data_IF_025401182782
#
_entry.id   IF_025401182782
#
_cell.length_a   1.000
_cell.length_b   1.000
_cell.length_c   1.000
_cell.angle_alpha   90.00
_cell.angle_beta   90.00
_cell.angle_gamma   90.00
#
_symmetry.space_group_name_H-M   'P 1'
#
loop_
_entity.id
_entity.type
_entity.pdbx_description
1 polymer ?
2 polymer ?
3 polymer ?
4 water ?
#
# COMPACT_ATOMS: atom_id res chain seq x y z
N UNK A 1 18.58 9.27 -4.72
CA UNK A 1 18.30 8.11 -3.90
C UNK A 1 18.04 6.91 -4.79
N UNK A 2 17.74 5.76 -4.21
CA UNK A 2 17.38 4.60 -5.02
C UNK A 2 15.88 4.62 -5.23
N UNK A 3 15.42 3.89 -6.26
CA UNK A 3 14.00 3.95 -6.62
C UNK A 3 13.51 2.58 -7.06
N UNK A 4 12.19 2.43 -7.06
CA UNK A 4 11.58 1.17 -7.51
C UNK A 4 10.39 1.46 -8.42
N UNK A 5 10.15 0.56 -9.35
CA UNK A 5 8.89 0.53 -10.08
C UNK A 5 8.21 -0.79 -9.81
N UNK A 6 6.93 -0.75 -9.43
CA UNK A 6 6.25 -1.99 -9.09
C UNK A 6 4.80 -1.94 -9.52
N UNK A 7 4.33 -3.01 -10.13
CA UNK A 7 2.91 -3.23 -10.40
C UNK A 7 2.33 -4.24 -9.39
N UNK A 8 1.18 -3.90 -8.80
CA UNK A 8 0.46 -4.72 -7.82
C UNK A 8 -0.86 -5.09 -8.48
N UNK A 9 -1.01 -6.35 -8.82
CA UNK A 9 -2.22 -6.83 -9.53
C UNK A 9 -3.03 -7.72 -8.61
N UNK A 10 -4.35 -7.53 -8.63
CA UNK A 10 -5.31 -8.38 -7.91
C UNK A 10 -6.35 -8.90 -8.90
N UNK A 11 -6.48 -10.21 -9.00
CA UNK A 11 -7.58 -10.83 -9.75
C UNK A 11 -8.42 -11.62 -8.76
N UNK A 12 -9.73 -11.34 -8.74
CA UNK A 12 -10.62 -12.00 -7.78
C UNK A 12 -11.85 -12.59 -8.44
N UNK A 13 -12.01 -13.91 -8.31
CA UNK A 13 -13.22 -14.48 -8.89
C UNK A 13 -14.44 -14.18 -7.98
N UNK A 14 -15.63 -14.29 -8.57
CA UNK A 14 -16.87 -13.93 -7.86
C UNK A 14 -18.02 -14.71 -8.49
N UNK A 15 -18.07 -15.99 -8.25
CA UNK A 15 -19.06 -16.82 -8.95
C UNK A 15 -20.46 -16.30 -8.77
N UNK A 16 -21.15 -16.20 -9.89
CA UNK A 16 -22.52 -15.67 -9.92
C UNK A 16 -22.61 -14.18 -10.08
N UNK A 17 -21.48 -13.48 -10.10
CA UNK A 17 -21.38 -12.01 -10.21
C UNK A 17 -20.44 -11.61 -11.33
N UNK A 18 -20.44 -12.39 -12.42
CA UNK A 18 -19.66 -12.06 -13.60
C UNK A 18 -18.27 -12.67 -13.57
N UNK A 19 -17.42 -12.15 -14.43
CA UNK A 19 -16.07 -12.71 -14.55
C UNK A 19 -15.18 -12.11 -13.47
N UNK A 20 -14.01 -12.72 -13.23
CA UNK A 20 -13.14 -12.20 -12.15
C UNK A 20 -12.71 -10.77 -12.41
N UNK A 21 -12.79 -9.93 -11.37
CA UNK A 21 -12.26 -8.58 -11.51
C UNK A 21 -10.74 -8.60 -11.56
N UNK A 22 -10.15 -7.84 -12.48
CA UNK A 22 -8.69 -7.64 -12.56
C UNK A 22 -8.39 -6.18 -12.35
N UNK A 23 -7.55 -5.87 -11.37
CA UNK A 23 -7.05 -4.51 -11.21
C UNK A 23 -5.55 -4.53 -11.08
N UNK A 24 -4.88 -3.64 -11.84
CA UNK A 24 -3.42 -3.52 -11.83
C UNK A 24 -3.13 -2.05 -11.50
N UNK A 25 -2.26 -1.84 -10.50
CA UNK A 25 -1.84 -0.48 -10.13
C UNK A 25 -0.32 -0.39 -10.20
N UNK A 26 0.17 0.59 -10.95
CA UNK A 26 1.60 0.82 -11.09
C UNK A 26 2.07 1.97 -10.21
N UNK A 27 3.24 1.77 -9.58
CA UNK A 27 3.87 2.76 -8.72
C UNK A 27 5.31 3.03 -9.12
N UNK A 28 5.76 4.29 -8.93
CA UNK A 28 7.19 4.60 -8.78
C UNK A 28 7.37 4.94 -7.32
N UNK A 29 8.17 4.19 -6.59
CA UNK A 29 8.20 4.34 -5.12
C UNK A 29 6.80 4.30 -4.51
N UNK A 30 6.38 5.34 -3.78
CA UNK A 30 5.06 5.38 -3.18
C UNK A 30 4.10 6.29 -3.95
N UNK A 31 4.39 6.57 -5.24
CA UNK A 31 3.52 7.35 -6.12
C UNK A 31 2.83 6.44 -7.14
N UNK A 32 1.51 6.30 -7.03
CA UNK A 32 0.77 5.58 -8.06
C UNK A 32 0.74 6.42 -9.33
N UNK A 33 1.07 5.81 -10.48
CA UNK A 33 1.04 6.51 -11.76
C UNK A 33 0.06 5.95 -12.78
N UNK A 34 -0.48 4.73 -12.57
CA UNK A 34 -1.43 4.13 -13.50
C UNK A 34 -2.33 3.18 -12.72
N UNK A 35 -3.58 3.10 -13.16
CA UNK A 35 -4.51 2.04 -12.78
C UNK A 35 -5.19 1.46 -14.02
N UNK A 36 -5.36 0.15 -14.02
CA UNK A 36 -6.27 -0.48 -14.97
C UNK A 36 -7.21 -1.38 -14.17
N UNK A 37 -8.52 -1.11 -14.22
CA UNK A 37 -9.53 -1.88 -13.50
C UNK A 37 -10.51 -2.42 -14.52
N UNK A 38 -10.67 -3.73 -14.60
CA UNK A 38 -11.61 -4.31 -15.56
C UNK A 38 -13.04 -3.90 -15.25
N UNK A 39 -13.33 -3.44 -14.02
CA UNK A 39 -14.67 -2.96 -13.69
C UNK A 39 -14.87 -1.49 -14.00
N UNK A 40 -13.84 -0.76 -14.43
CA UNK A 40 -14.09 0.62 -14.81
C UNK A 40 -14.92 0.73 -16.09
N UNK A 41 -15.93 1.61 -16.03
CA UNK A 41 -16.83 1.82 -17.16
C UNK A 41 -16.19 2.66 -18.26
N UNK A 42 -15.25 3.53 -17.89
CA UNK A 42 -14.59 4.43 -18.83
C UNK A 42 -13.09 4.23 -18.68
N UNK A 43 -12.51 3.27 -19.41
CA UNK A 43 -11.05 3.10 -19.39
C UNK A 43 -10.29 4.36 -19.79
N UNK A 44 -10.86 5.20 -20.65
CA UNK A 44 -10.19 6.43 -21.06
C UNK A 44 -10.04 7.38 -19.90
N UNK A 45 -10.99 7.40 -18.97
CA UNK A 45 -10.93 8.28 -17.82
C UNK A 45 -10.12 7.70 -16.66
N UNK A 46 -9.46 6.56 -16.87
CA UNK A 46 -8.75 5.92 -15.76
C UNK A 46 -7.47 6.66 -15.43
N UNK A 47 -7.20 6.89 -14.14
CA UNK A 47 -6.17 7.85 -13.77
C UNK A 47 -4.78 7.46 -14.25
N UNK A 48 -4.07 8.49 -14.69
CA UNK A 48 -2.64 8.44 -14.99
C UNK A 48 -2.00 9.70 -14.43
N UNK A 49 -0.78 9.54 -13.93
CA UNK A 49 -0.02 10.70 -13.45
C UNK A 49 0.27 11.71 -14.58
N UNK A 50 0.52 12.97 -14.23
CA UNK A 50 0.80 13.99 -15.26
C UNK A 50 2.05 13.74 -16.11
N UNK A 51 3.11 13.18 -15.52
CA UNK A 51 4.31 12.89 -16.29
C UNK A 51 4.17 11.66 -17.16
N UNK A 52 3.02 11.01 -17.11
CA UNK A 52 2.64 9.98 -18.05
C UNK A 52 1.94 10.56 -19.28
N UNK A 53 1.14 11.62 -19.10
CA UNK A 53 0.44 12.21 -20.23
C UNK A 53 1.42 12.70 -21.27
N UNK A 54 2.55 13.25 -20.84
CA UNK A 54 3.51 13.76 -21.80
C UNK A 54 4.06 12.69 -22.74
N UNK A 55 3.95 11.39 -22.36
CA UNK A 55 4.42 10.31 -23.23
C UNK A 55 3.55 10.06 -24.45
N UNK A 56 2.33 10.59 -24.48
CA UNK A 56 1.53 10.56 -25.69
C UNK A 56 0.58 9.38 -25.82
N UNK A 57 -0.20 9.41 -26.89
CA UNK A 57 -1.33 8.48 -27.01
C UNK A 57 -0.92 7.08 -27.44
N UNK A 58 0.13 6.98 -28.25
CA UNK A 58 0.61 5.65 -28.65
C UNK A 58 1.14 4.89 -27.45
N UNK A 59 1.82 5.57 -26.52
CA UNK A 59 2.27 4.91 -25.29
C UNK A 59 1.06 4.39 -24.51
N UNK A 60 0.05 5.25 -24.37
CA UNK A 60 -1.15 4.85 -23.62
C UNK A 60 -1.83 3.66 -24.29
N UNK A 61 -1.96 3.70 -25.63
CA UNK A 61 -2.58 2.60 -26.37
C UNK A 61 -1.84 1.28 -26.16
N UNK A 62 -0.50 1.30 -26.19
CA UNK A 62 0.25 0.05 -26.04
C UNK A 62 0.09 -0.53 -24.64
N UNK A 63 0.06 0.33 -23.62
CA UNK A 63 -0.17 -0.14 -22.25
C UNK A 63 -1.56 -0.70 -22.08
N UNK A 64 -2.56 0.05 -22.58
CA UNK A 64 -3.94 -0.42 -22.49
C UNK A 64 -4.12 -1.79 -23.12
N UNK A 65 -3.50 -2.02 -24.28
CA UNK A 65 -3.64 -3.33 -24.92
C UNK A 65 -3.10 -4.47 -24.05
N UNK A 66 -1.94 -4.24 -23.44
CA UNK A 66 -1.34 -5.28 -22.60
C UNK A 66 -2.16 -5.52 -21.33
N UNK A 67 -2.71 -4.43 -20.75
CA UNK A 67 -3.57 -4.59 -19.58
C UNK A 67 -4.80 -5.43 -19.95
N UNK A 68 -5.41 -5.15 -21.12
CA UNK A 68 -6.60 -5.91 -21.52
C UNK A 68 -6.26 -7.39 -21.68
N UNK A 69 -5.10 -7.69 -22.28
CA UNK A 69 -4.72 -9.09 -22.43
C UNK A 69 -4.37 -9.72 -21.07
N UNK A 70 -3.76 -8.92 -20.17
CA UNK A 70 -3.47 -9.41 -18.83
C UNK A 70 -4.75 -9.78 -18.05
N UNK A 71 -5.84 -9.07 -18.31
CA UNK A 71 -7.10 -9.44 -17.65
C UNK A 71 -7.48 -10.85 -18.02
N UNK A 72 -7.36 -11.18 -19.33
CA UNK A 72 -7.71 -12.52 -19.80
C UNK A 72 -6.74 -13.57 -19.26
N UNK A 73 -5.46 -13.20 -19.20
CA UNK A 73 -4.46 -14.13 -18.70
C UNK A 73 -4.70 -14.47 -17.24
N UNK A 74 -5.04 -13.47 -16.41
CA UNK A 74 -5.24 -13.76 -14.99
C UNK A 74 -6.54 -14.59 -14.80
N UNK A 75 -7.56 -14.41 -15.68
CA UNK A 75 -8.74 -15.26 -15.59
C UNK A 75 -8.38 -16.71 -15.94
N UNK A 76 -7.53 -16.90 -16.97
CA UNK A 76 -7.00 -18.23 -17.26
C UNK A 76 -6.27 -18.81 -16.04
N UNK A 77 -5.45 -17.99 -15.38
CA UNK A 77 -4.75 -18.45 -14.19
C UNK A 77 -5.69 -18.87 -13.08
N UNK A 78 -6.72 -18.06 -12.79
CA UNK A 78 -7.66 -18.44 -11.75
C UNK A 78 -8.38 -19.75 -12.06
N UNK A 79 -8.76 -19.97 -13.33
CA UNK A 79 -9.39 -21.26 -13.71
C UNK A 79 -8.43 -22.40 -13.44
N UNK A 80 -7.15 -22.22 -13.83
CA UNK A 80 -6.22 -23.33 -13.64
C UNK A 80 -5.93 -23.58 -12.14
N UNK A 81 -5.74 -22.50 -11.36
CA UNK A 81 -5.47 -22.65 -9.93
C UNK A 81 -6.62 -23.36 -9.20
N UNK A 82 -7.87 -23.06 -9.56
CA UNK A 82 -8.99 -23.76 -8.96
C UNK A 82 -8.82 -25.26 -9.17
N UNK A 83 -8.46 -25.67 -10.39
CA UNK A 83 -8.26 -27.10 -10.65
C UNK A 83 -7.06 -27.66 -9.90
N UNK A 84 -5.97 -26.89 -9.80
CA UNK A 84 -4.78 -27.45 -9.15
C UNK A 84 -5.02 -27.76 -7.68
N UNK A 85 -6.01 -27.11 -7.04
CA UNK A 85 -6.33 -27.33 -5.64
C UNK A 85 -7.67 -28.07 -5.45
N UNK A 86 -8.21 -28.64 -6.52
CA UNK A 86 -9.43 -29.43 -6.47
C UNK A 86 -10.60 -28.66 -5.90
N UNK A 87 -10.66 -27.36 -6.17
CA UNK A 87 -11.64 -26.46 -5.52
C UNK A 87 -12.93 -26.41 -6.31
N UNK A 88 -14.01 -26.22 -5.58
CA UNK A 88 -15.32 -26.06 -6.22
C UNK A 88 -15.45 -24.72 -6.97
N UNK A 89 -16.38 -24.72 -7.92
CA UNK A 89 -16.70 -23.53 -8.67
C UNK A 89 -17.49 -22.53 -7.85
N UNK A 90 -17.91 -22.88 -6.62
CA UNK A 90 -18.75 -22.00 -5.82
C UNK A 90 -18.02 -20.84 -5.12
N UNK A 91 -16.76 -21.01 -4.74
CA UNK A 91 -16.12 -20.01 -3.90
C UNK A 91 -15.33 -18.94 -4.68
N UNK A 92 -15.16 -17.78 -4.04
CA UNK A 92 -14.29 -16.71 -4.53
C UNK A 92 -12.83 -16.99 -4.14
N UNK A 93 -11.93 -16.76 -5.08
CA UNK A 93 -10.50 -16.94 -4.85
C UNK A 93 -9.76 -15.73 -5.39
N UNK A 94 -8.54 -15.52 -4.86
CA UNK A 94 -7.73 -14.33 -5.16
C UNK A 94 -6.34 -14.68 -5.66
N UNK A 95 -5.93 -14.11 -6.79
CA UNK A 95 -4.53 -14.23 -7.29
C UNK A 95 -3.93 -12.85 -7.27
N UNK A 96 -2.82 -12.68 -6.56
CA UNK A 96 -2.08 -11.43 -6.56
C UNK A 96 -0.73 -11.60 -7.22
N UNK A 97 -0.22 -10.51 -7.82
CA UNK A 97 1.06 -10.49 -8.54
C UNK A 97 1.79 -9.20 -8.13
N UNK A 98 3.10 -9.26 -7.93
CA UNK A 98 3.98 -8.10 -7.87
C UNK A 98 5.13 -8.28 -8.83
N UNK A 99 5.41 -7.27 -9.65
CA UNK A 99 6.57 -7.37 -10.55
C UNK A 99 7.12 -5.97 -10.75
N UNK A 100 8.42 -5.91 -11.09
CA UNK A 100 9.11 -4.65 -11.33
C UNK A 100 10.56 -4.72 -10.91
N UNK A 101 11.18 -3.55 -10.84
CA UNK A 101 12.63 -3.45 -10.75
C UNK A 101 13.00 -2.41 -9.71
N UNK A 102 14.17 -2.58 -9.10
CA UNK A 102 14.76 -1.63 -8.16
C UNK A 102 16.07 -1.16 -8.77
N UNK A 103 16.34 0.16 -8.72
CA UNK A 103 17.56 0.74 -9.27
C UNK A 103 18.21 1.62 -8.21
N UNK A 104 19.52 1.80 -8.37
CA UNK A 104 20.25 2.67 -7.47
C UNK A 104 20.22 4.11 -7.93
N UNK A 105 20.94 4.98 -7.21
CA UNK A 105 20.95 6.39 -7.60
C UNK A 105 21.52 6.68 -8.99
N UNK A 106 22.36 5.80 -9.54
CA UNK A 106 22.88 5.98 -10.89
C UNK A 106 21.97 5.37 -11.94
N UNK A 107 20.80 4.85 -11.54
CA UNK A 107 19.91 4.18 -12.47
C UNK A 107 20.24 2.73 -12.79
N UNK A 108 21.31 2.15 -12.23
CA UNK A 108 21.63 0.77 -12.57
C UNK A 108 20.73 -0.21 -11.82
N UNK A 109 20.49 -1.37 -12.46
CA UNK A 109 19.60 -2.39 -11.89
C UNK A 109 20.18 -2.97 -10.61
N UNK A 110 19.41 -2.91 -9.51
CA UNK A 110 19.74 -3.57 -8.25
C UNK A 110 19.18 -4.99 -8.25
N UNK A 111 17.87 -5.16 -8.52
CA UNK A 111 17.27 -6.48 -8.71
C UNK A 111 15.90 -6.33 -9.34
N UNK A 112 15.41 -7.44 -9.88
CA UNK A 112 14.08 -7.58 -10.43
C UNK A 112 13.20 -8.47 -9.57
N UNK A 113 11.87 -8.39 -9.81
CA UNK A 113 10.84 -9.09 -9.03
C UNK A 113 9.75 -9.55 -9.97
N UNK A 114 9.26 -10.80 -9.76
CA UNK A 114 8.03 -11.24 -10.44
C UNK A 114 7.48 -12.41 -9.63
N UNK A 115 6.47 -12.16 -8.80
CA UNK A 115 6.03 -13.19 -7.88
C UNK A 115 4.53 -13.14 -7.69
N UNK A 116 3.98 -14.23 -7.15
CA UNK A 116 2.54 -14.48 -7.11
C UNK A 116 2.13 -15.07 -5.78
N UNK A 117 0.90 -14.75 -5.35
CA UNK A 117 0.26 -15.37 -4.19
C UNK A 117 -1.16 -15.78 -4.54
N UNK A 118 -1.61 -16.90 -4.00
CA UNK A 118 -2.98 -17.37 -4.19
C UNK A 118 -3.67 -17.52 -2.84
N UNK A 119 -4.85 -16.89 -2.74
CA UNK A 119 -5.60 -16.86 -1.47
C UNK A 119 -4.71 -16.47 -0.28
N UNK A 120 -3.83 -15.50 -0.52
CA UNK A 120 -3.01 -14.84 0.47
C UNK A 120 -1.76 -15.61 0.82
N UNK A 121 -1.48 -16.73 0.17
CA UNK A 121 -0.27 -17.51 0.44
C UNK A 121 0.67 -17.44 -0.76
N UNK A 122 1.99 -17.27 -0.48
CA UNK A 122 2.94 -17.28 -1.60
C UNK A 122 2.83 -18.56 -2.42
N UNK A 123 2.88 -18.38 -3.75
CA UNK A 123 2.65 -19.47 -4.71
C UNK A 123 3.87 -19.77 -5.57
N UNK A 124 4.36 -18.80 -6.35
CA UNK A 124 5.60 -18.99 -7.13
C UNK A 124 6.28 -17.64 -7.23
N UNK A 125 7.62 -17.65 -7.31
CA UNK A 125 8.39 -16.42 -7.47
C UNK A 125 9.53 -16.69 -8.44
N UNK A 126 9.80 -15.72 -9.30
CA UNK A 126 11.05 -15.69 -10.05
C UNK A 126 12.18 -15.38 -9.06
N UNK A 127 13.23 -16.23 -9.07
CA UNK A 127 14.36 -16.01 -8.17
C UNK A 127 15.16 -14.78 -8.62
N UNK A 128 15.99 -14.30 -7.70
CA UNK A 128 16.81 -13.10 -7.95
C UNK A 128 17.69 -13.26 -9.19
N UNK A 129 18.07 -14.51 -9.53
CA UNK A 129 18.84 -14.72 -10.75
C UNK A 129 18.09 -14.42 -12.05
N UNK A 130 16.77 -14.21 -11.96
CA UNK A 130 15.93 -13.94 -13.12
C UNK A 130 15.93 -15.11 -14.10
N UNK A 131 16.25 -16.36 -13.61
CA UNK A 131 16.34 -17.51 -14.52
C UNK A 131 15.59 -18.73 -13.95
N UNK A 132 15.52 -18.86 -12.61
CA UNK A 132 14.91 -20.02 -12.00
C UNK A 132 13.72 -19.61 -11.13
N UNK A 133 12.85 -20.57 -10.80
CA UNK A 133 11.61 -20.36 -10.05
C UNK A 133 11.68 -21.05 -8.69
N UNK A 134 11.02 -20.45 -7.70
CA UNK A 134 10.70 -21.13 -6.44
C UNK A 134 9.19 -21.36 -6.33
N UNK A 135 8.79 -22.63 -6.29
CA UNK A 135 7.38 -23.05 -6.21
C UNK A 135 7.06 -23.48 -4.78
N UNK A 136 5.91 -23.01 -4.25
CA UNK A 136 5.59 -23.25 -2.84
C UNK A 136 5.09 -24.64 -2.55
N UNK A 137 4.48 -25.30 -3.54
CA UNK A 137 3.83 -26.59 -3.31
C UNK A 137 3.68 -27.30 -4.63
N UNK A 138 2.98 -28.46 -4.60
CA UNK A 138 2.90 -29.30 -5.82
C UNK A 138 2.03 -28.68 -6.90
N UNK A 139 1.10 -27.78 -6.52
CA UNK A 139 0.35 -27.03 -7.53
C UNK A 139 1.28 -26.06 -8.24
N UNK A 140 2.04 -25.26 -7.46
CA UNK A 140 2.95 -24.32 -8.12
C UNK A 140 4.03 -25.04 -8.94
N UNK A 141 4.36 -26.28 -8.59
CA UNK A 141 5.25 -27.07 -9.45
C UNK A 141 4.67 -27.28 -10.84
N UNK A 142 3.34 -27.33 -10.97
CA UNK A 142 2.77 -27.46 -12.30
C UNK A 142 3.00 -26.20 -13.11
N UNK A 143 2.74 -25.03 -12.51
CA UNK A 143 3.07 -23.76 -13.14
C UNK A 143 4.57 -23.67 -13.49
N UNK A 144 5.42 -24.07 -12.55
CA UNK A 144 6.87 -23.98 -12.80
C UNK A 144 7.26 -24.83 -14.02
N UNK A 145 6.72 -26.06 -14.11
CA UNK A 145 7.07 -26.91 -15.27
C UNK A 145 6.58 -26.29 -16.57
N UNK A 146 5.38 -25.70 -16.58
CA UNK A 146 4.85 -25.12 -17.80
C UNK A 146 5.68 -23.93 -18.21
N UNK A 147 6.10 -23.11 -17.23
CA UNK A 147 6.85 -21.91 -17.56
C UNK A 147 8.26 -22.26 -18.00
N UNK A 148 8.85 -23.35 -17.44
CA UNK A 148 10.15 -23.82 -17.89
C UNK A 148 10.07 -24.29 -19.32
N UNK A 149 9.05 -25.09 -19.63
CA UNK A 149 8.89 -25.58 -20.99
C UNK A 149 8.75 -24.47 -22.01
N UNK A 150 8.07 -23.37 -21.66
CA UNK A 150 7.82 -22.24 -22.55
C UNK A 150 8.85 -21.14 -22.45
N UNK A 151 9.90 -21.31 -21.65
CA UNK A 151 10.99 -20.34 -21.53
C UNK A 151 10.46 -18.96 -21.11
N UNK A 152 9.53 -18.97 -20.14
CA UNK A 152 8.88 -17.75 -19.67
C UNK A 152 9.85 -16.88 -18.89
N UNK A 153 10.77 -17.50 -18.13
CA UNK A 153 11.69 -16.67 -17.35
C UNK A 153 12.56 -15.80 -18.24
N UNK A 154 12.87 -16.25 -19.47
CA UNK A 154 13.71 -15.42 -20.34
C UNK A 154 12.98 -14.19 -20.82
N UNK A 155 11.66 -14.31 -21.00
CA UNK A 155 10.82 -13.16 -21.35
C UNK A 155 10.73 -12.20 -20.18
N UNK A 156 10.49 -12.74 -18.99
CA UNK A 156 10.46 -11.89 -17.79
C UNK A 156 11.78 -11.18 -17.55
N UNK A 157 12.91 -11.90 -17.68
CA UNK A 157 14.22 -11.28 -17.51
C UNK A 157 14.41 -10.13 -18.49
N UNK A 158 14.00 -10.31 -19.75
CA UNK A 158 14.22 -9.26 -20.73
C UNK A 158 13.42 -8.00 -20.37
N UNK A 159 12.19 -8.19 -19.88
CA UNK A 159 11.39 -7.03 -19.42
C UNK A 159 12.07 -6.37 -18.23
N UNK A 160 12.52 -7.18 -17.24
CA UNK A 160 13.00 -6.61 -15.99
C UNK A 160 14.33 -5.87 -16.18
N UNK A 161 15.24 -6.43 -16.99
CA UNK A 161 16.52 -5.74 -17.21
C UNK A 161 16.44 -4.65 -18.28
N UNK A 162 15.46 -4.71 -19.17
CA UNK A 162 15.32 -3.82 -20.30
C UNK A 162 14.19 -2.81 -20.08
N UNK A 163 12.97 -3.14 -20.52
CA UNK A 163 11.82 -2.21 -20.45
C UNK A 163 11.66 -1.56 -19.08
N UNK A 164 11.66 -2.37 -18.00
CA UNK A 164 11.39 -1.88 -16.64
C UNK A 164 12.41 -0.80 -16.23
N UNK A 165 13.70 -1.11 -16.38
CA UNK A 165 14.76 -0.17 -16.02
C UNK A 165 14.71 1.06 -16.91
N UNK A 166 14.51 0.84 -18.22
CA UNK A 166 14.52 1.97 -19.16
C UNK A 166 13.37 2.95 -18.91
N UNK A 167 12.18 2.41 -18.67
CA UNK A 167 11.04 3.31 -18.45
C UNK A 167 11.03 3.92 -17.05
N UNK A 168 11.49 3.20 -16.01
CA UNK A 168 11.68 3.82 -14.71
C UNK A 168 12.63 5.03 -14.79
N UNK A 169 13.74 4.90 -15.52
CA UNK A 169 14.65 6.03 -15.67
C UNK A 169 13.96 7.20 -16.37
N UNK A 170 13.18 6.91 -17.42
CA UNK A 170 12.47 7.98 -18.13
C UNK A 170 11.45 8.67 -17.22
N UNK A 171 10.68 7.88 -16.45
CA UNK A 171 9.69 8.46 -15.52
C UNK A 171 10.37 9.36 -14.48
N UNK A 172 11.49 8.90 -13.93
CA UNK A 172 12.22 9.67 -12.92
C UNK A 172 12.68 11.01 -13.49
N UNK A 173 13.13 11.02 -14.74
CA UNK A 173 13.54 12.28 -15.37
C UNK A 173 12.34 13.19 -15.63
N UNK A 174 11.25 12.64 -16.16
CA UNK A 174 10.11 13.49 -16.49
C UNK A 174 9.43 14.00 -15.23
N UNK A 175 9.48 13.23 -14.16
CA UNK A 175 8.84 13.61 -12.93
C UNK A 175 9.84 14.07 -11.87
N UNK A 176 11.00 14.57 -12.28
CA UNK A 176 12.06 14.78 -11.30
C UNK A 176 11.66 15.73 -10.16
N UNK A 177 10.70 16.63 -10.40
CA UNK A 177 10.44 17.63 -9.36
C UNK A 177 9.69 17.03 -8.17
N UNK A 178 9.06 15.89 -8.38
CA UNK A 178 8.30 15.18 -7.37
C UNK A 178 8.93 13.83 -7.07
N UNK A 179 9.16 13.00 -8.11
CA UNK A 179 9.63 11.66 -7.81
C UNK A 179 11.02 11.66 -7.17
N UNK A 180 11.85 12.68 -7.47
CA UNK A 180 13.21 12.75 -6.93
C UNK A 180 13.34 13.75 -5.78
N UNK A 181 12.22 14.14 -5.20
CA UNK A 181 12.22 15.03 -4.05
C UNK A 181 11.74 14.25 -2.83
N UNK A 182 12.56 14.15 -1.82
CA UNK A 182 12.19 13.58 -0.54
C UNK A 182 11.77 14.73 0.37
N UNK A 183 10.58 14.64 0.95
CA UNK A 183 10.06 15.64 1.88
C UNK A 183 10.27 15.12 3.30
N UNK A 184 10.96 15.84 4.15
CA UNK A 184 11.25 15.33 5.49
C UNK A 184 10.03 15.37 6.39
N UNK A 185 10.02 14.58 7.45
CA UNK A 185 8.90 14.66 8.39
C UNK A 185 8.97 15.94 9.20
N UNK A 186 7.79 16.45 9.48
CA UNK A 186 7.57 17.47 10.52
C UNK A 186 7.27 16.74 11.83
N UNK A 187 8.07 17.00 12.88
CA UNK A 187 8.05 16.17 14.08
C UNK A 187 7.69 17.00 15.31
N UNK A 188 6.95 16.36 16.23
CA UNK A 188 6.68 16.90 17.56
C UNK A 188 6.35 15.75 18.51
N UNK A 189 6.44 16.05 19.82
CA UNK A 189 6.11 15.10 20.89
C UNK A 189 4.92 15.66 21.68
N UNK A 190 3.92 14.84 21.90
CA UNK A 190 2.79 15.18 22.77
C UNK A 190 2.78 14.31 24.02
N UNK A 191 2.04 14.77 25.04
CA UNK A 191 2.03 14.18 26.37
C UNK A 191 0.58 14.02 26.78
N UNK A 192 0.19 12.81 27.16
CA UNK A 192 -1.21 12.51 27.50
C UNK A 192 -1.23 11.75 28.81
N UNK A 193 -1.54 12.42 29.95
CA UNK A 193 -1.64 11.68 31.22
C UNK A 193 -2.62 10.53 31.13
N UNK A 194 -2.27 9.42 31.76
CA UNK A 194 -3.20 8.31 31.91
C UNK A 194 -3.68 8.13 33.34
N UNK A 195 -2.93 8.57 34.33
CA UNK A 195 -3.22 8.52 35.76
C UNK A 195 -2.24 9.47 36.42
N UNK A 196 -2.34 9.61 37.74
CA UNK A 196 -1.33 10.35 38.50
C UNK A 196 0.04 9.69 38.34
N UNK A 197 0.09 8.44 37.92
CA UNK A 197 1.31 7.65 37.96
C UNK A 197 2.06 7.59 36.65
N UNK A 198 1.38 7.77 35.51
CA UNK A 198 1.96 7.49 34.20
C UNK A 198 1.34 8.43 33.18
N UNK A 199 2.06 8.64 32.09
CA UNK A 199 1.54 9.35 30.92
C UNK A 199 2.10 8.73 29.64
N UNK A 200 1.37 8.91 28.54
CA UNK A 200 1.88 8.53 27.22
C UNK A 200 2.66 9.67 26.60
N UNK A 201 3.86 9.38 26.08
CA UNK A 201 4.55 10.30 25.19
C UNK A 201 4.38 9.77 23.78
N UNK A 202 3.89 10.60 22.87
CA UNK A 202 3.66 10.18 21.49
C UNK A 202 4.54 11.03 20.57
N UNK A 203 5.40 10.38 19.77
CA UNK A 203 6.30 11.05 18.84
C UNK A 203 5.67 10.99 17.45
N UNK A 204 5.42 12.16 16.87
CA UNK A 204 4.73 12.26 15.59
C UNK A 204 5.69 12.60 14.45
N UNK A 205 5.41 12.03 13.28
CA UNK A 205 6.07 12.40 12.03
C UNK A 205 4.99 12.60 10.97
N UNK A 206 4.93 13.81 10.38
CA UNK A 206 3.86 14.20 9.47
C UNK A 206 4.46 14.78 8.19
N UNK A 207 3.75 14.59 7.08
CA UNK A 207 4.13 15.26 5.81
C UNK A 207 5.34 14.74 5.09
N UNK A 208 5.73 13.49 5.30
CA UNK A 208 6.97 12.99 4.69
C UNK A 208 6.71 12.15 3.44
N UNK A 209 7.72 12.07 2.57
CA UNK A 209 7.70 11.29 1.33
C UNK A 209 9.15 10.97 1.02
N UNK A 210 9.48 9.73 0.68
CA UNK A 210 8.62 8.55 0.54
C UNK A 210 8.19 8.01 1.93
N UNK A 211 7.48 6.88 1.91
CA UNK A 211 6.87 6.36 3.13
C UNK A 211 7.87 5.74 4.11
N UNK A 212 8.98 5.16 3.63
CA UNK A 212 9.98 4.56 4.52
C UNK A 212 10.50 5.57 5.56
N UNK A 213 10.45 5.17 6.83
CA UNK A 213 10.85 6.02 7.93
C UNK A 213 11.16 5.11 9.10
N UNK A 214 12.06 5.56 9.99
CA UNK A 214 12.32 4.87 11.25
C UNK A 214 12.02 5.83 12.39
N UNK A 215 11.16 5.40 13.31
CA UNK A 215 10.73 6.18 14.46
C UNK A 215 10.88 5.30 15.70
N UNK A 216 11.70 5.73 16.67
CA UNK A 216 11.97 4.89 17.84
C UNK A 216 12.07 5.76 19.09
N UNK A 217 11.75 5.14 20.24
CA UNK A 217 11.92 5.74 21.55
C UNK A 217 13.07 5.06 22.27
N UNK A 218 13.90 5.85 22.92
CA UNK A 218 14.91 5.35 23.85
C UNK A 218 14.64 5.86 25.25
N UNK A 219 14.96 5.04 26.26
CA UNK A 219 14.92 5.41 27.68
C UNK A 219 16.35 5.30 28.16
N UNK A 220 16.94 6.41 28.59
CA UNK A 220 18.35 6.41 29.02
C UNK A 220 19.24 5.87 27.90
N UNK A 221 18.86 6.18 26.65
CA UNK A 221 19.67 5.78 25.51
C UNK A 221 19.54 4.33 25.11
N UNK A 222 18.60 3.61 25.70
CA UNK A 222 18.34 2.21 25.38
C UNK A 222 17.02 2.11 24.61
N UNK A 223 17.05 1.38 23.49
CA UNK A 223 15.83 1.24 22.69
C UNK A 223 14.71 0.55 23.47
N UNK A 224 13.48 1.00 23.24
CA UNK A 224 12.27 0.54 23.94
C UNK A 224 11.31 -0.21 23.00
N UNK A 225 11.85 -1.13 22.19
CA UNK A 225 11.03 -1.81 21.17
C UNK A 225 9.82 -2.48 21.78
N UNK A 226 10.01 -3.26 22.84
CA UNK A 226 8.92 -4.03 23.42
C UNK A 226 7.81 -3.16 24.00
N UNK A 227 8.15 -1.97 24.51
CA UNK A 227 7.19 -1.09 25.15
C UNK A 227 6.67 0.02 24.25
N UNK A 228 7.12 0.09 22.99
CA UNK A 228 6.66 1.16 22.09
C UNK A 228 5.49 0.68 21.25
N UNK A 229 4.41 1.47 21.22
CA UNK A 229 3.30 1.22 20.29
C UNK A 229 3.62 2.00 19.01
N UNK A 230 3.74 1.29 17.90
CA UNK A 230 4.14 1.89 16.62
C UNK A 230 3.03 1.61 15.61
N UNK A 231 2.28 2.66 15.20
CA UNK A 231 1.19 2.47 14.23
C UNK A 231 1.77 2.31 12.82
N UNK A 232 0.99 1.69 11.94
CA UNK A 232 1.39 1.53 10.56
C UNK A 232 1.43 2.89 9.84
N UNK A 233 2.46 3.06 9.01
CA UNK A 233 2.60 4.29 8.23
C UNK A 233 1.38 4.43 7.33
N UNK A 234 0.83 5.64 7.32
CA UNK A 234 -0.51 5.85 6.75
C UNK A 234 -0.53 7.05 5.81
N UNK A 235 -1.24 6.98 4.69
CA UNK A 235 -1.27 8.08 3.70
C UNK A 235 -2.16 9.25 4.15
N UNK A 236 -1.67 10.48 3.94
CA UNK A 236 -2.45 11.66 4.28
C UNK A 236 -3.43 12.05 3.18
N UNK A 237 -3.18 11.65 1.94
CA UNK A 237 -4.01 12.03 0.79
C UNK A 237 -3.44 13.17 -0.06
N UNK A 238 -2.31 13.74 0.34
CA UNK A 238 -1.64 14.81 -0.39
C UNK A 238 -0.31 14.34 -0.95
N UNK A 239 -0.14 12.99 -1.08
CA UNK A 239 1.09 12.24 -1.46
C UNK A 239 1.93 11.88 -0.27
N UNK A 240 1.80 12.61 0.83
CA UNK A 240 2.69 12.38 1.96
C UNK A 240 2.13 11.33 2.94
N UNK A 241 2.98 10.95 3.91
CA UNK A 241 2.62 9.92 4.88
C UNK A 241 2.77 10.46 6.30
N UNK A 242 2.19 9.70 7.25
CA UNK A 242 2.18 9.98 8.69
C UNK A 242 2.51 8.73 9.49
N UNK A 243 3.13 8.92 10.67
CA UNK A 243 3.34 7.77 11.57
C UNK A 243 3.54 8.32 12.98
N UNK A 244 3.22 7.52 13.98
CA UNK A 244 3.56 7.89 15.35
C UNK A 244 4.04 6.68 16.14
N UNK A 245 4.77 6.98 17.21
CA UNK A 245 5.27 5.95 18.13
C UNK A 245 5.03 6.43 19.55
N UNK A 246 4.50 5.57 20.41
CA UNK A 246 4.14 5.97 21.77
C UNK A 246 4.74 5.03 22.81
N UNK A 247 5.14 5.61 23.94
CA UNK A 247 5.55 4.89 25.15
C UNK A 247 4.83 5.42 26.38
N UNK A 248 4.61 4.52 27.35
CA UNK A 248 4.04 4.89 28.65
C UNK A 248 5.19 5.11 29.62
N UNK A 249 5.23 6.28 30.22
CA UNK A 249 6.37 6.67 31.04
C UNK A 249 5.92 7.06 32.44
N UNK A 250 6.70 6.77 33.49
CA UNK A 250 6.31 7.17 34.83
C UNK A 250 6.31 8.69 34.99
N UNK A 251 5.34 9.22 35.73
CA UNK A 251 5.29 10.67 35.95
C UNK A 251 6.61 11.17 36.49
N UNK A 252 7.10 12.29 35.93
CA UNK A 252 8.35 12.84 36.37
C UNK A 252 9.58 12.34 35.64
N UNK A 253 9.48 11.26 34.87
CA UNK A 253 10.65 10.70 34.18
C UNK A 253 10.71 11.06 32.70
N UNK A 254 9.86 11.99 32.25
CA UNK A 254 9.75 12.29 30.82
C UNK A 254 11.08 12.66 30.15
N UNK A 255 11.98 13.36 30.87
CA UNK A 255 13.18 13.82 30.18
C UNK A 255 14.21 12.70 29.98
N UNK A 256 13.95 11.52 30.50
CA UNK A 256 14.80 10.40 30.20
C UNK A 256 14.51 9.76 28.87
N UNK A 257 13.45 10.17 28.19
CA UNK A 257 13.04 9.55 26.96
C UNK A 257 13.40 10.44 25.77
N UNK A 258 13.98 9.85 24.74
CA UNK A 258 14.27 10.56 23.48
C UNK A 258 13.61 9.84 22.31
N UNK A 259 13.05 10.61 21.37
CA UNK A 259 12.51 10.05 20.13
C UNK A 259 13.48 10.28 18.98
N UNK A 260 13.68 9.24 18.18
CA UNK A 260 14.72 9.25 17.14
C UNK A 260 14.05 9.02 15.81
N UNK A 261 14.41 9.85 14.82
CA UNK A 261 13.71 9.87 13.52
C UNK A 261 14.77 9.80 12.43
N UNK A 262 14.65 8.83 11.55
CA UNK A 262 15.46 8.79 10.34
C UNK A 262 14.57 8.80 9.11
N UNK A 263 14.98 9.57 8.11
CA UNK A 263 14.24 9.69 6.86
C UNK A 263 15.15 10.28 5.79
N UNK A 264 14.95 9.80 4.55
CA UNK A 264 15.71 10.30 3.39
C UNK A 264 15.69 11.81 3.20
N UNK A 265 14.65 12.51 3.57
CA UNK A 265 14.59 13.96 3.35
C UNK A 265 15.23 14.83 4.42
N UNK A 266 15.75 14.19 5.47
CA UNK A 266 16.40 14.93 6.54
C UNK A 266 17.88 15.04 6.26
N UNK A 267 18.47 16.24 6.37
CA UNK A 267 19.95 16.31 6.27
C UNK A 267 20.63 15.53 7.37
N UNK A 268 20.04 15.46 8.57
CA UNK A 268 20.59 14.67 9.67
C UNK A 268 19.44 14.07 10.47
N UNK A 269 19.64 12.91 11.08
CA UNK A 269 18.62 12.34 11.98
C UNK A 269 18.28 13.28 13.13
N UNK A 270 17.01 13.18 13.57
CA UNK A 270 16.47 14.02 14.62
C UNK A 270 16.46 13.25 15.93
N UNK A 271 16.69 13.99 17.01
CA UNK A 271 16.46 13.55 18.39
C UNK A 271 15.53 14.57 18.99
N UNK A 272 14.40 14.11 19.53
CA UNK A 272 13.40 15.00 20.10
C UNK A 272 12.98 14.53 21.49
N UNK A 273 12.64 15.49 22.34
CA UNK A 273 12.11 15.24 23.67
C UNK A 273 10.78 15.97 23.83
N UNK A 274 10.06 15.57 24.88
CA UNK A 274 8.90 16.34 25.29
C UNK A 274 9.35 17.72 25.76
N UNK A 275 8.67 18.75 25.23
CA UNK A 275 8.95 20.17 25.37
C UNK A 275 10.26 20.67 24.80
N UNK B 1 -8.51 -21.57 3.29
CA UNK B 1 -8.60 -20.12 3.22
C UNK B 1 -8.08 -19.42 4.48
N UNK B 2 -7.10 -18.55 4.33
CA UNK B 2 -6.58 -17.78 5.45
C UNK B 2 -7.24 -16.40 5.42
N UNK B 3 -7.51 -15.84 6.59
CA UNK B 3 -8.12 -14.53 6.68
C UNK B 3 -7.32 -13.69 7.65
N UNK B 4 -7.22 -12.40 7.35
CA UNK B 4 -6.51 -11.41 8.16
C UNK B 4 -7.46 -10.25 8.45
N UNK B 5 -7.58 -9.87 9.76
CA UNK B 5 -8.57 -8.84 10.08
C UNK B 5 -7.97 -7.45 9.84
N UNK B 6 -8.77 -6.48 9.41
CA UNK B 6 -8.20 -5.15 9.12
C UNK B 6 -7.74 -4.41 10.37
N UNK B 7 -6.64 -3.67 10.21
CA UNK B 7 -6.23 -2.61 11.12
C UNK B 7 -6.90 -1.33 10.61
N UNK B 8 -7.37 -0.48 11.54
CA UNK B 8 -8.16 0.70 11.21
C UNK B 8 -7.52 1.91 11.87
N UNK B 9 -7.25 2.96 11.10
CA UNK B 9 -6.89 4.25 11.69
C UNK B 9 -7.74 5.37 11.11
N UNK B 10 -8.18 6.28 11.98
CA UNK B 10 -9.02 7.43 11.59
C UNK B 10 -8.31 8.70 12.00
N UNK B 11 -8.15 9.63 11.06
CA UNK B 11 -7.25 10.78 11.31
C UNK B 11 -7.50 11.82 10.23
N UNK B 12 -6.95 13.04 10.45
CA UNK B 12 -7.11 14.13 9.49
C UNK B 12 -5.84 14.33 8.67
N UNK B 13 -6.04 14.82 7.44
CA UNK B 13 -4.90 15.06 6.55
C UNK B 13 -3.94 16.09 7.14
N UNK B 14 -4.48 17.20 7.62
CA UNK B 14 -3.73 18.32 8.21
C UNK B 14 -4.07 18.40 9.69
N UNK B 15 -3.25 19.06 10.50
CA UNK B 15 -3.59 19.18 11.92
C UNK B 15 -4.92 19.91 12.07
N UNK B 16 -5.75 19.40 12.97
CA UNK B 16 -7.14 19.82 13.04
C UNK B 16 -7.25 21.18 13.73
N UNK B 17 -8.08 22.06 13.16
CA UNK B 17 -8.34 23.39 13.69
C UNK B 17 -9.85 23.57 13.53
N UNK B 18 -10.57 23.70 14.64
CA UNK B 18 -12.01 23.85 14.58
C UNK B 18 -12.36 25.00 13.65
N UNK B 19 -13.33 24.79 12.76
CA UNK B 19 -13.75 25.79 11.83
C UNK B 19 -12.98 25.88 10.53
N UNK B 20 -11.89 25.11 10.37
CA UNK B 20 -11.09 25.15 9.15
C UNK B 20 -11.26 23.84 8.36
N UNK B 21 -11.52 23.95 7.06
CA UNK B 21 -11.70 22.78 6.20
C UNK B 21 -10.48 21.88 6.22
N UNK B 22 -10.74 20.57 6.12
CA UNK B 22 -9.70 19.55 6.23
C UNK B 22 -10.17 18.32 5.47
N UNK B 23 -9.41 17.24 5.56
CA UNK B 23 -9.90 15.96 5.05
C UNK B 23 -9.86 14.93 6.16
N UNK B 24 -10.93 14.15 6.24
CA UNK B 24 -11.06 13.04 7.18
C UNK B 24 -10.71 11.72 6.48
N UNK B 25 -9.79 10.96 7.07
CA UNK B 25 -9.26 9.74 6.50
C UNK B 25 -9.61 8.54 7.38
N UNK B 26 -10.00 7.44 6.71
CA UNK B 26 -10.03 6.14 7.35
C UNK B 26 -9.16 5.21 6.53
N UNK B 27 -8.05 4.77 7.12
CA UNK B 27 -7.11 3.88 6.44
C UNK B 27 -7.25 2.46 7.00
N UNK B 28 -7.63 1.53 6.13
CA UNK B 28 -7.81 0.12 6.51
C UNK B 28 -6.71 -0.68 5.84
N UNK B 29 -5.99 -1.50 6.61
CA UNK B 29 -4.80 -2.16 6.08
C UNK B 29 -4.69 -3.53 6.72
N UNK B 30 -3.82 -4.35 6.15
CA UNK B 30 -3.52 -5.62 6.79
C UNK B 30 -4.54 -6.70 6.60
N UNK B 31 -5.54 -6.52 5.71
CA UNK B 31 -6.64 -7.47 5.66
C UNK B 31 -6.57 -8.41 4.45
N UNK B 32 -7.27 -9.51 4.58
CA UNK B 32 -7.41 -10.53 3.55
C UNK B 32 -8.62 -11.39 3.91
N UNK B 33 -9.52 -11.70 2.95
CA UNK B 33 -9.51 -11.32 1.54
C UNK B 33 -9.91 -9.84 1.36
N UNK B 34 -10.03 -9.41 0.11
CA UNK B 34 -10.13 -8.00 -0.22
C UNK B 34 -11.51 -7.39 -0.03
N UNK B 35 -12.57 -8.19 0.04
CA UNK B 35 -13.85 -7.52 0.19
C UNK B 35 -14.02 -6.89 1.55
N UNK B 36 -14.59 -5.68 1.55
CA UNK B 36 -14.63 -4.88 2.77
C UNK B 36 -15.60 -3.75 2.51
N UNK B 37 -16.27 -3.32 3.56
CA UNK B 37 -17.20 -2.19 3.52
C UNK B 37 -16.71 -1.15 4.50
N UNK B 38 -16.60 0.12 4.08
CA UNK B 38 -16.14 1.19 4.95
C UNK B 38 -17.06 2.40 4.81
N UNK B 39 -17.54 2.90 5.94
CA UNK B 39 -18.32 4.14 5.98
C UNK B 39 -17.62 5.15 6.86
N UNK B 40 -17.72 6.42 6.52
CA UNK B 40 -17.33 7.48 7.43
C UNK B 40 -18.63 8.03 8.01
N UNK B 41 -18.62 8.34 9.32
CA UNK B 41 -19.81 8.78 10.05
C UNK B 41 -19.59 10.18 10.61
N UNK B 42 -20.64 11.01 10.51
CA UNK B 42 -20.70 12.31 11.16
C UNK B 42 -21.88 12.26 12.10
N UNK B 43 -21.60 12.35 13.41
CA UNK B 43 -22.63 12.23 14.45
C UNK B 43 -23.47 10.97 14.24
N UNK B 44 -22.79 9.87 13.90
CA UNK B 44 -23.42 8.58 13.75
C UNK B 44 -24.11 8.32 12.41
N UNK B 45 -24.20 9.30 11.52
CA UNK B 45 -24.87 9.14 10.23
C UNK B 45 -23.84 9.05 9.10
N UNK B 46 -24.14 8.21 8.09
CA UNK B 46 -23.23 7.96 6.96
C UNK B 46 -23.04 9.22 6.12
N UNK B 47 -21.77 9.59 5.89
CA UNK B 47 -21.45 10.70 5.00
C UNK B 47 -21.53 10.21 3.56
N UNK B 48 -22.17 10.98 2.67
CA UNK B 48 -22.29 10.59 1.25
C UNK B 48 -21.08 10.98 0.41
N UNK B 49 -20.92 10.27 -0.72
CA UNK B 49 -19.94 10.60 -1.76
C UNK B 49 -18.49 10.48 -1.27
N UNK B 50 -18.26 9.65 -0.24
CA UNK B 50 -16.91 9.37 0.23
C UNK B 50 -16.16 8.71 -0.90
N UNK B 51 -14.91 9.09 -1.08
CA UNK B 51 -14.10 8.49 -2.11
C UNK B 51 -13.11 7.53 -1.48
N UNK B 52 -12.49 6.72 -2.33
CA UNK B 52 -11.46 5.80 -1.85
C UNK B 52 -10.36 5.61 -2.87
N UNK B 53 -9.21 5.13 -2.37
CA UNK B 53 -8.08 4.84 -3.21
C UNK B 53 -8.32 3.55 -4.00
N UNK B 54 -7.39 3.25 -4.91
CA UNK B 54 -7.49 2.05 -5.72
C UNK B 54 -6.85 0.85 -5.01
N UNK B 55 -7.55 -0.29 -5.04
CA UNK B 55 -7.16 -1.49 -4.29
C UNK B 55 -5.70 -1.84 -4.60
N UNK B 56 -4.90 -1.97 -3.53
CA UNK B 56 -3.48 -2.30 -3.62
C UNK B 56 -3.14 -3.09 -2.37
N UNK B 57 -1.86 -3.49 -2.24
CA UNK B 57 -1.51 -4.30 -1.10
C UNK B 57 -0.03 -4.10 -0.80
N UNK B 58 0.34 -4.49 0.43
CA UNK B 58 1.71 -4.45 0.91
C UNK B 58 2.47 -5.71 0.44
N UNK B 59 3.80 -5.69 0.64
CA UNK B 59 4.60 -6.81 0.15
C UNK B 59 4.34 -8.14 0.88
N UNK B 60 3.68 -8.13 2.05
CA UNK B 60 3.18 -9.33 2.69
C UNK B 60 1.81 -9.83 2.13
N UNK B 61 1.32 -9.16 1.08
CA UNK B 61 0.09 -9.51 0.32
C UNK B 61 -1.17 -9.00 1.00
N UNK B 62 -1.07 -8.30 2.14
CA UNK B 62 -2.27 -7.81 2.79
C UNK B 62 -2.74 -6.50 2.14
N UNK B 63 -4.05 -6.43 1.95
CA UNK B 63 -4.63 -5.28 1.24
C UNK B 63 -4.74 -4.03 2.10
N UNK B 64 -4.81 -2.88 1.40
CA UNK B 64 -5.05 -1.60 2.08
C UNK B 64 -5.90 -0.71 1.18
N UNK B 65 -6.69 0.15 1.83
CA UNK B 65 -7.51 1.17 1.17
C UNK B 65 -7.57 2.40 2.05
N UNK B 66 -7.60 3.58 1.42
CA UNK B 66 -7.89 4.83 2.13
C UNK B 66 -9.26 5.34 1.70
N UNK B 67 -10.14 5.55 2.66
CA UNK B 67 -11.40 6.24 2.43
C UNK B 67 -11.31 7.68 2.97
N UNK B 68 -11.92 8.63 2.26
CA UNK B 68 -11.67 10.02 2.64
C UNK B 68 -12.80 10.92 2.15
N UNK B 69 -12.96 12.04 2.88
CA UNK B 69 -13.92 13.07 2.51
C UNK B 69 -13.48 14.40 3.11
N UNK B 70 -13.95 15.48 2.49
CA UNK B 70 -13.74 16.81 3.05
C UNK B 70 -14.55 16.97 4.32
N UNK B 71 -14.02 17.71 5.29
CA UNK B 71 -14.75 17.96 6.53
C UNK B 71 -14.20 19.21 7.19
N UNK B 72 -15.04 19.86 7.99
CA UNK B 72 -14.65 21.01 8.80
C UNK B 72 -14.88 20.61 10.24
N UNK B 73 -13.84 20.24 10.97
CA UNK B 73 -14.01 19.86 12.39
C UNK B 73 -14.54 21.02 13.22
N UNK B 74 -15.28 20.69 14.26
CA UNK B 74 -15.80 21.65 15.23
C UNK B 74 -15.61 21.07 16.62
N UNK B 75 -15.97 21.84 17.65
CA UNK B 75 -16.04 21.26 18.98
C UNK B 75 -17.16 20.23 19.08
N UNK B 76 -18.30 20.53 18.44
CA UNK B 76 -19.53 19.76 18.65
C UNK B 76 -19.46 18.41 17.94
N UNK B 77 -19.11 18.41 16.66
CA UNK B 77 -19.39 17.25 15.82
C UNK B 77 -18.44 16.11 16.14
N UNK B 78 -18.97 14.88 16.11
CA UNK B 78 -18.20 13.66 16.31
C UNK B 78 -18.07 12.92 14.98
N UNK B 79 -16.87 12.40 14.69
CA UNK B 79 -16.63 11.67 13.46
C UNK B 79 -16.13 10.26 13.76
N UNK B 80 -16.44 9.32 12.86
CA UNK B 80 -15.99 7.95 13.08
C UNK B 80 -15.92 7.22 11.74
N UNK B 81 -15.35 6.02 11.78
CA UNK B 81 -15.23 5.12 10.65
C UNK B 81 -15.81 3.78 11.06
N UNK B 82 -16.68 3.21 10.22
CA UNK B 82 -17.32 1.93 10.52
C UNK B 82 -16.87 0.93 9.45
N UNK B 83 -16.35 -0.23 9.88
CA UNK B 83 -15.76 -1.19 8.95
C UNK B 83 -16.41 -2.55 9.13
N UNK B 84 -16.73 -3.21 8.02
CA UNK B 84 -17.15 -4.60 8.08
C UNK B 84 -16.31 -5.47 7.14
N UNK B 85 -16.07 -6.70 7.58
CA UNK B 85 -15.15 -7.61 6.94
C UNK B 85 -15.54 -9.01 7.39
N UNK B 86 -15.22 -10.02 6.57
CA UNK B 86 -15.61 -11.39 6.92
C UNK B 86 -15.07 -11.84 8.27
N UNK B 87 -13.93 -11.28 8.72
CA UNK B 87 -13.32 -11.60 10.00
C UNK B 87 -14.06 -10.98 11.19
N UNK B 88 -15.08 -10.16 10.98
CA UNK B 88 -15.73 -9.41 12.06
C UNK B 88 -17.16 -9.90 12.25
N UNK B 89 -17.50 -10.27 13.48
CA UNK B 89 -18.86 -10.72 13.71
C UNK B 89 -19.86 -9.57 13.73
N UNK B 90 -19.41 -8.34 14.00
CA UNK B 90 -20.24 -7.15 13.90
C UNK B 90 -19.38 -6.02 13.37
N UNK B 91 -19.99 -4.98 12.78
CA UNK B 91 -19.18 -3.85 12.28
C UNK B 91 -18.37 -3.21 13.40
N UNK B 92 -17.16 -2.78 13.05
CA UNK B 92 -16.22 -2.23 14.00
C UNK B 92 -16.22 -0.71 13.81
N UNK B 93 -16.54 0.04 14.88
CA UNK B 93 -16.54 1.50 14.82
C UNK B 93 -15.30 2.04 15.53
N UNK B 94 -14.56 2.96 14.87
CA UNK B 94 -13.40 3.61 15.47
C UNK B 94 -13.66 5.11 15.41
N UNK B 95 -13.65 5.77 16.58
CA UNK B 95 -13.95 7.20 16.64
C UNK B 95 -12.71 8.03 16.24
N UNK B 96 -12.97 9.18 15.63
CA UNK B 96 -11.87 10.10 15.35
C UNK B 96 -11.49 10.82 16.65
N UNK B 97 -10.21 10.77 16.99
CA UNK B 97 -9.64 11.40 18.18
C UNK B 97 -8.46 12.18 17.65
N UNK B 98 -8.53 13.50 17.75
CA UNK B 98 -7.49 14.32 17.15
C UNK B 98 -6.11 14.15 17.78
N UNK B 99 -5.99 13.41 18.87
CA UNK B 99 -4.67 13.11 19.45
C UNK B 99 -4.09 11.79 18.92
N UNK B 100 -4.75 11.15 17.95
CA UNK B 100 -4.18 9.92 17.35
C UNK B 100 -4.10 9.88 15.79
N UNK C 1 5.80 1.07 -17.24
CA UNK C 1 5.34 0.36 -18.45
C UNK C 1 4.94 -1.08 -18.09
N UNK C 2 3.73 -1.50 -18.46
CA UNK C 2 3.16 -2.80 -18.04
C UNK C 2 3.92 -3.97 -18.68
N UNK C 3 3.90 -5.12 -17.97
CA UNK C 3 4.52 -6.35 -18.44
C UNK C 3 3.47 -7.32 -18.97
N UNK C 4 3.75 -7.98 -20.09
CA UNK C 4 2.89 -9.07 -20.54
C UNK C 4 2.98 -10.21 -19.54
N UNK C 5 1.82 -10.72 -19.12
CA UNK C 5 1.81 -11.83 -18.16
C UNK C 5 1.53 -13.17 -18.85
N UNK C 6 1.78 -14.25 -18.10
CA UNK C 6 1.65 -15.63 -18.58
C UNK C 6 0.72 -16.39 -17.65
N UNK C 7 -0.14 -17.22 -18.25
CA UNK C 7 -1.11 -17.95 -17.46
C UNK C 7 -0.44 -19.00 -16.57
N UNK C 8 -0.83 -19.04 -15.29
CA UNK C 8 -0.25 -19.96 -14.31
C UNK C 8 -0.71 -21.40 -14.62
#
# INVERSE_FOLDING_TARGET
>A
GSHSMRYFDTAMSRPGRGEPRFISVGYVDDTQFVRFDSDAASPREEPRAPWIEQEGPEYWDRNTQIFKTNTQTDRCSLRNLRGYYNQSEAGSHTLQSMYGCDVGPDGRLLRGHNQYAYDGKDYIALNEDLRSWTAADTAAQITQRKWEAARVAEQDRAYLEGTCVEWLRRYLENGKDTLERADPPKTHVTHHPISDHEATLRCWALGFYPAEITLTWQRDGEDQTQDTELVETRPAGDRTFQKWAAVVVPSGEEQRYTCHVQHEGLPKPLTLRWEP
>B
MIQRTPKIQVYSRHPAENGKSNFLNCYVSGFHPSDIEVDLLKNGERIEKVEHSDLSFSKDWSFYLLYYTEFTPTEKDEYACRVNHVTLSQPKIVKWDRDM
>C
FVKKKYCL
#
